data_IF_128384447400
#
_entry.id   IF_128384447400
#
_cell.length_a   1.000
_cell.length_b   1.000
_cell.length_c   1.000
_cell.angle_alpha   90.00
_cell.angle_beta   90.00
_cell.angle_gamma   90.00
#
_symmetry.space_group_name_H-M   'P 1'
#
loop_
_entity.id
_entity.type
_entity.pdbx_description
1 polymer ?
#
# COMPACT_ATOMS: atom_id res chain seq x y z
N UNK A 1 10.29 -15.30 30.80
CA UNK A 1 8.61 -14.95 29.66
C UNK A 1 8.61 -13.83 29.97
N UNK A 2 9.23 -13.41 28.61
CA UNK A 2 8.74 -11.68 28.08
C UNK A 2 7.58 -11.97 27.33
N UNK A 3 6.63 -10.75 28.25
CA UNK A 3 5.29 -10.39 27.27
C UNK A 3 5.42 -9.80 26.59
N UNK A 4 5.33 -10.56 24.89
CA UNK A 4 5.56 -9.82 24.28
C UNK A 4 4.39 -8.62 24.20
N UNK A 5 4.34 -7.09 23.97
CA UNK A 5 3.51 -6.09 24.20
C UNK A 5 2.57 -6.30 22.95
N UNK A 6 1.44 -7.14 22.62
CA UNK A 6 1.04 -7.03 21.10
C UNK A 6 -0.07 -5.93 20.92
N UNK A 7 0.57 -4.44 20.99
CA UNK A 7 -0.09 -3.55 21.09
C UNK A 7 0.55 -2.32 19.90
N UNK A 8 1.97 -2.46 19.76
CA UNK A 8 3.40 -1.64 19.31
C UNK A 8 2.55 -2.07 17.41
N UNK A 9 3.04 -0.79 16.91
CA UNK A 9 2.87 -0.80 15.33
C UNK A 9 4.05 -1.19 14.93
N UNK A 10 4.34 -1.55 13.69
CA UNK A 10 5.94 -2.26 13.37
C UNK A 10 6.82 -1.14 13.53
N UNK A 11 8.30 -1.23 13.58
CA UNK A 11 8.92 -0.11 13.45
C UNK A 11 9.15 0.90 12.56
N UNK A 12 8.85 2.06 13.01
CA UNK A 12 8.96 3.01 11.74
C UNK A 12 7.19 3.45 11.31
N UNK A 13 6.10 2.91 12.22
CA UNK A 13 5.37 3.85 12.71
C UNK A 13 4.81 4.45 13.90
N UNK A 14 5.85 5.18 14.05
CA UNK A 14 6.19 6.56 14.93
C UNK A 14 5.08 7.53 14.95
N UNK A 15 3.72 7.15 13.53
CA UNK A 15 2.57 8.43 13.72
C UNK A 15 1.71 7.84 15.24
N UNK A 16 1.82 8.60 16.31
CA UNK A 16 0.75 8.43 17.59
C UNK A 16 -0.50 8.45 16.39
N UNK A 17 -0.66 7.15 17.52
CA UNK A 17 -2.21 6.48 17.14
C UNK A 17 -2.89 7.84 17.05
N UNK A 18 -3.58 8.29 15.41
CA UNK A 18 -4.57 9.96 15.37
C UNK A 18 -5.70 9.91 16.93
N UNK A 19 -5.72 10.83 17.61
CA UNK A 19 -6.83 10.57 18.10
C UNK A 19 -7.84 10.24 17.98
N UNK A 20 -8.86 9.05 18.34
CA UNK A 20 -10.19 8.60 17.58
C UNK A 20 -11.26 9.84 17.85
N UNK A 21 -12.45 9.95 17.31
CA UNK A 21 -13.28 10.22 17.83
C UNK A 21 -14.10 9.93 18.52
N UNK A 22 -14.83 10.33 19.84
CA UNK A 22 -15.43 9.27 20.82
C UNK A 22 -17.13 10.46 21.15
N UNK A 23 -17.85 9.61 21.24
CA UNK A 23 -19.04 9.91 21.94
C UNK A 23 -20.16 10.64 20.75
N UNK A 24 -20.26 12.04 21.26
CA UNK A 24 -20.92 12.58 20.19
C UNK A 24 -20.42 12.87 18.63
N UNK A 25 -18.92 12.90 18.93
CA UNK A 25 -18.23 13.26 17.78
C UNK A 25 -18.77 12.37 16.88
N UNK A 26 -18.28 10.90 17.50
CA UNK A 26 -18.01 9.49 17.29
C UNK A 26 -19.40 9.57 15.65
N UNK A 27 -20.89 10.16 16.98
CA UNK A 27 -22.15 9.29 16.82
C UNK A 27 -22.78 10.43 15.41
N UNK A 28 -21.71 11.94 15.40
CA UNK A 28 -22.14 12.62 13.96
C UNK A 28 -20.93 12.05 13.01
N UNK A 29 -20.26 11.71 13.37
CA UNK A 29 -19.31 11.28 12.42
C UNK A 29 -19.91 10.21 11.39
N UNK A 30 -20.84 9.09 11.79
CA UNK A 30 -21.44 7.76 11.70
C UNK A 30 -22.60 8.09 11.31
N UNK A 31 -23.34 9.48 11.50
CA UNK A 31 -24.47 9.74 11.08
C UNK A 31 -24.20 10.93 9.63
N UNK A 32 -23.39 11.34 9.82
CA UNK A 32 -22.78 11.64 8.46
C UNK A 32 -22.24 11.23 7.30
N UNK A 33 -21.76 9.83 7.38
CA UNK A 33 -21.02 8.47 6.40
C UNK A 33 -22.44 8.04 5.87
N UNK A 34 -23.38 7.87 6.87
CA UNK A 34 -24.80 7.49 6.91
C UNK A 34 -25.22 8.02 5.65
N UNK A 35 -25.51 9.34 5.84
CA UNK A 35 -26.16 10.60 4.94
C UNK A 35 -25.23 10.67 3.74
N UNK A 36 -23.65 10.34 3.51
CA UNK A 36 -23.02 10.60 2.21
C UNK A 36 -23.40 8.89 1.72
N UNK A 37 -23.90 8.05 2.48
CA UNK A 37 -23.78 6.80 1.52
C UNK A 37 -25.16 7.05 1.09
N UNK A 38 -26.40 7.21 1.61
CA UNK A 38 -27.53 7.84 0.83
C UNK A 38 -27.26 8.47 -0.40
N UNK A 39 -26.69 9.75 -0.42
CA UNK A 39 -26.46 10.74 -1.30
C UNK A 39 -25.60 10.49 -2.64
N UNK A 40 -24.37 9.78 -2.43
CA UNK A 40 -23.73 8.91 -3.18
C UNK A 40 -23.50 7.49 -3.57
N UNK A 41 -23.54 6.98 -2.63
CA UNK A 41 -23.56 5.35 -3.31
C UNK A 41 -24.61 4.82 -3.71
N UNK A 42 -24.50 4.93 -5.19
CA UNK A 42 -25.40 4.13 -6.34
C UNK A 42 -25.63 2.21 -5.56
N UNK A 43 -26.39 1.81 -5.89
CA UNK A 43 -26.46 -0.04 -5.72
C UNK A 43 -25.70 -0.42 -6.97
N UNK A 44 -25.17 -1.61 -6.78
CA UNK A 44 -24.46 -2.46 -7.58
C UNK A 44 -25.42 -2.65 -9.27
N UNK A 45 -24.98 -2.55 -10.06
CA UNK A 45 -26.10 -2.51 -11.47
C UNK A 45 -26.53 -1.24 -12.03
N UNK A 46 -26.37 -0.35 -10.76
CA UNK A 46 -27.06 1.22 -11.61
C UNK A 46 -25.72 1.82 -11.46
N UNK A 47 -24.47 1.59 -11.06
CA UNK A 47 -23.87 2.48 -11.31
C UNK A 47 -22.86 3.11 -13.08
N UNK A 48 -22.55 4.04 -12.83
CA UNK A 48 -22.47 4.81 -14.38
C UNK A 48 -20.51 3.42 -14.60
N UNK A 49 -20.43 3.26 -16.01
CA UNK A 49 -18.94 2.67 -15.95
C UNK A 49 -17.92 3.64 -16.13
N UNK A 50 -16.80 3.03 -14.95
CA UNK A 50 -15.88 4.57 -15.20
C UNK A 50 -15.43 4.86 -16.54
N UNK A 51 -14.80 5.65 -16.68
CA UNK A 51 -14.09 6.98 -18.03
C UNK A 51 -12.72 6.20 -17.80
N UNK A 52 -12.37 5.23 -17.30
CA UNK A 52 -10.83 5.09 -17.38
C UNK A 52 -10.60 3.76 -17.66
N UNK A 53 -9.47 2.82 -18.00
CA UNK A 53 -9.44 1.41 -17.56
C UNK A 53 -8.38 0.82 -16.65
N UNK A 54 -8.45 1.69 -15.77
CA UNK A 54 -7.72 1.29 -14.63
C UNK A 54 -5.69 1.93 -14.13
N UNK A 55 -5.21 1.91 -13.63
CA UNK A 55 -4.02 2.48 -12.48
C UNK A 55 -2.92 1.94 -14.03
N UNK A 56 -2.75 3.33 -15.01
CA UNK A 56 -1.63 2.92 -15.88
C UNK A 56 0.24 2.66 -14.73
N UNK A 57 0.40 3.29 -13.97
CA UNK A 57 1.68 3.33 -13.08
C UNK A 57 1.13 3.88 -11.38
N UNK A 58 1.71 3.91 -10.85
CA UNK A 58 1.77 4.73 -9.51
C UNK A 58 3.19 5.17 -9.22
N UNK A 59 3.44 6.20 -9.36
CA UNK A 59 5.42 7.04 -9.36
C UNK A 59 5.15 7.19 -7.85
N UNK A 60 6.32 6.74 -7.57
CA UNK A 60 6.74 7.47 -5.80
C UNK A 60 8.68 7.66 -6.27
N UNK A 61 8.55 8.39 -4.73
CA UNK A 61 10.15 8.68 -4.67
C UNK A 61 10.94 7.50 -3.63
N UNK A 62 12.33 8.23 -4.33
CA UNK A 62 12.61 7.03 -3.32
C UNK A 62 14.30 7.20 -2.92
N UNK A 63 14.81 6.95 -1.99
CA UNK A 63 16.32 7.82 -1.43
C UNK A 63 17.42 6.81 -1.99
N UNK A 64 17.34 5.83 -2.34
CA UNK A 64 18.65 4.49 -3.20
C UNK A 64 17.73 3.76 -3.80
N UNK A 65 18.36 4.30 -5.39
CA UNK A 65 17.51 3.23 -6.13
C UNK A 65 18.09 1.44 -6.08
N UNK A 66 19.20 1.33 -5.78
CA UNK A 66 19.81 -0.52 -5.76
C UNK A 66 18.64 -0.59 -4.45
N UNK A 67 18.54 -0.06 -3.40
CA UNK A 67 18.21 -0.69 -2.12
C UNK A 67 16.79 -0.67 -2.68
N UNK A 68 16.26 -0.14 -3.19
CA UNK A 68 14.34 -0.18 -3.62
C UNK A 68 14.47 -1.51 -4.45
N UNK A 69 15.19 -1.34 -5.64
CA UNK A 69 14.89 -2.17 -6.77
C UNK A 69 15.54 -3.86 -6.06
N UNK A 70 16.43 -3.86 -4.92
CA UNK A 70 16.48 -5.43 -4.09
C UNK A 70 15.14 -5.84 -3.15
N UNK A 71 14.62 -4.61 -2.71
CA UNK A 71 13.50 -5.13 -2.08
C UNK A 71 12.58 -5.06 -2.74
N UNK A 72 12.70 -4.99 -4.26
CA UNK A 72 10.81 -4.63 -4.91
C UNK A 72 10.95 -6.18 -5.59
N UNK A 73 12.61 -6.10 -6.29
CA UNK A 73 12.55 -7.37 -7.19
C UNK A 73 13.17 -9.15 -6.23
N UNK A 74 14.39 -8.82 -5.71
CA UNK A 74 15.02 -9.82 -5.05
C UNK A 74 13.83 -10.24 -3.81
N UNK A 75 13.55 -9.39 -2.97
CA UNK A 75 12.88 -10.02 -1.90
C UNK A 75 11.36 -10.24 -2.21
N UNK A 76 10.25 -9.31 -2.80
CA UNK A 76 8.88 -9.09 -3.04
C UNK A 76 8.87 -9.88 -4.58
N UNK A 77 9.85 -10.44 -5.55
CA UNK A 77 9.59 -10.94 -6.29
C UNK A 77 8.43 -10.47 -7.80
N UNK A 78 9.04 -8.94 -7.64
CA UNK A 78 8.31 -7.71 -8.73
C UNK A 78 9.59 -7.40 -9.71
N UNK A 79 9.46 -8.25 -10.88
CA UNK A 79 10.40 -8.05 -11.95
C UNK A 79 10.10 -6.53 -12.43
N UNK A 80 11.93 -6.13 -11.94
CA UNK A 80 11.94 -5.07 -12.71
C UNK A 80 12.19 -4.59 -14.22
N UNK A 81 11.03 -3.94 -15.37
CA UNK A 81 10.51 -3.82 -16.58
C UNK A 81 11.25 -2.81 -17.14
N UNK A 82 11.83 -1.93 -16.56
CA UNK A 82 12.43 -0.47 -17.30
C UNK A 82 13.35 0.28 -16.22
N UNK A 83 14.52 1.07 -16.38
CA UNK A 83 15.27 2.22 -15.85
C UNK A 83 16.04 2.74 -16.77
N UNK A 84 15.50 3.92 -16.83
CA UNK A 84 15.85 5.47 -17.42
C UNK A 84 16.58 6.58 -17.01
N UNK A 85 16.96 6.87 -17.60
CA UNK A 85 17.36 8.98 -17.30
C UNK A 85 15.94 9.34 -17.41
N UNK A 86 15.72 10.10 -16.08
CA UNK A 86 14.30 11.13 -15.66
C UNK A 86 14.64 12.33 -17.01
N UNK A 87 13.55 12.41 -18.00
CA UNK A 87 13.65 13.17 -19.00
C UNK A 87 13.63 14.62 -18.48
N UNK A 88 12.86 14.96 -17.29
CA UNK A 88 12.82 16.59 -16.76
C UNK A 88 13.93 17.18 -15.92
N UNK A 89 14.51 16.02 -15.38
CA UNK A 89 15.81 16.24 -14.18
C UNK A 89 16.71 14.86 -14.72
N UNK A 90 17.98 15.71 -15.49
CA UNK A 90 18.91 15.14 -15.90
C UNK A 90 19.76 14.19 -14.35
N UNK A 91 20.29 13.44 -14.78
CA UNK A 91 20.86 12.65 -13.28
C UNK A 91 19.45 11.90 -12.58
N UNK A 92 18.54 12.15 -12.40
CA UNK A 92 17.83 11.21 -11.74
C UNK A 92 17.31 9.98 -12.53
N UNK A 93 16.93 8.71 -11.87
CA UNK A 93 16.76 7.63 -12.37
C UNK A 93 15.06 7.57 -12.41
N UNK A 94 14.30 7.19 -13.89
CA UNK A 94 12.95 6.54 -13.69
C UNK A 94 12.78 5.38 -13.84
N UNK A 95 12.34 4.49 -12.94
CA UNK A 95 12.54 3.14 -13.20
C UNK A 95 11.01 2.14 -12.82
N UNK A 96 10.74 1.03 -13.08
CA UNK A 96 9.51 0.44 -12.99
C UNK A 96 9.17 -1.00 -12.50
N UNK A 97 8.51 -1.46 -11.89
CA UNK A 97 8.22 -3.00 -11.43
C UNK A 97 7.03 -3.30 -12.28
N UNK A 98 6.92 -4.54 -12.79
CA UNK A 98 5.60 -4.87 -12.74
C UNK A 98 4.95 -5.51 -11.68
N UNK A 99 3.81 -5.20 -11.35
CA UNK A 99 2.95 -5.37 -9.86
C UNK A 99 1.82 -6.35 -10.57
N UNK A 100 1.44 -6.66 -12.04
CA UNK A 100 0.62 -7.44 -12.33
C UNK A 100 -0.63 -7.05 -13.36
N UNK A 101 -1.51 -7.21 -13.35
CA UNK A 101 -2.55 -6.83 -14.47
C UNK A 101 -2.38 -5.50 -15.32
N UNK A 102 -1.36 -5.66 -16.30
CA UNK A 102 -0.69 -4.39 -16.88
C UNK A 102 -0.43 -3.18 -16.12
N UNK A 103 -0.32 -3.21 -14.61
CA UNK A 103 -0.02 -2.18 -13.86
C UNK A 103 1.56 -1.68 -13.21
N UNK A 104 1.78 -0.44 -13.35
CA UNK A 104 3.04 -0.75 -13.18
C UNK A 104 3.13 0.00 -11.59
N UNK A 105 4.73 -0.19 -11.05
CA UNK A 105 5.06 0.54 -9.52
C UNK A 105 6.62 1.28 -10.48
N UNK A 106 6.25 3.00 -10.83
CA UNK A 106 7.48 3.65 -10.96
C UNK A 106 8.32 4.41 -9.52
N UNK A 107 8.92 4.40 -9.69
CA UNK A 107 10.25 5.79 -8.72
C UNK A 107 10.72 6.19 -9.62
N UNK A 108 11.10 7.27 -8.57
CA UNK A 108 12.29 8.00 -8.93
C UNK A 108 13.35 8.66 -7.94
N UNK A 109 14.04 8.50 -8.28
CA UNK A 109 15.73 9.21 -7.45
C UNK A 109 15.64 10.33 -8.00
N UNK A 110 16.18 11.98 -6.91
CA UNK A 110 16.66 12.91 -6.75
C UNK A 110 17.48 12.91 -6.77
N UNK A 111 19.12 12.75 -6.95
CA UNK A 111 20.71 13.10 -6.19
C UNK A 111 20.34 14.61 -6.17
N UNK A 112 21.25 14.49 -4.66
CA UNK A 112 21.63 15.79 -3.85
C UNK A 112 20.63 16.71 -3.38
N UNK A 113 19.22 15.90 -3.47
CA UNK A 113 17.95 16.33 -2.96
C UNK A 113 18.54 15.62 -1.26
N UNK A 114 17.94 16.87 -0.14
CA UNK A 114 17.36 15.91 1.15
C UNK A 114 15.73 15.92 1.21
N UNK A 115 15.25 14.58 1.30
CA UNK A 115 13.83 14.35 1.11
C UNK A 115 13.85 14.20 3.08
N UNK A 116 13.20 14.92 3.29
CA UNK A 116 12.20 14.54 4.54
C UNK A 116 11.58 13.05 4.63
N UNK A 117 11.85 12.52 6.01
CA UNK A 117 11.43 11.43 6.32
C UNK A 117 9.63 11.41 5.80
N UNK A 118 8.98 9.81 5.42
CA UNK A 118 7.84 9.95 5.14
C UNK A 118 6.63 10.42 6.62
N UNK A 119 5.62 11.09 6.44
CA UNK A 119 5.16 11.25 6.82
C UNK A 119 3.28 11.06 6.86
N UNK A 120 2.14 10.75 7.46
CA UNK A 120 0.77 10.44 6.60
C UNK A 120 0.26 11.86 7.09
N UNK A 121 0.47 12.67 5.27
CA UNK A 121 -0.45 13.49 5.88
C UNK A 121 -1.43 13.73 4.58
N UNK A 122 -2.24 14.57 4.49
CA UNK A 122 -3.33 14.80 3.30
C UNK A 122 -2.78 14.88 2.11
N UNK A 123 -3.28 13.83 1.46
CA UNK A 123 -2.33 13.58 -0.10
C UNK A 123 -1.31 12.57 -0.02
N UNK A 124 -0.64 12.39 0.92
CA UNK A 124 0.41 11.37 1.21
C UNK A 124 -0.58 9.79 0.35
N UNK A 125 0.52 9.06 0.02
CA UNK A 125 -0.36 7.32 0.12
C UNK A 125 0.21 6.95 0.95
N UNK A 126 -1.35 6.75 1.40
CA UNK A 126 -1.37 5.94 3.06
C UNK A 126 -0.49 3.86 3.18
N UNK A 127 -0.96 3.51 1.96
CA UNK A 127 -0.68 2.42 1.61
C UNK A 127 -1.33 2.02 0.23
N UNK A 128 -0.32 0.88 -0.65
CA UNK A 128 -0.67 0.14 -1.89
C UNK A 128 -1.06 -0.86 -1.42
N UNK A 129 -2.36 -1.39 -1.53
CA UNK A 129 -2.79 -2.65 -1.36
C UNK A 129 -2.65 -3.50 -3.12
N UNK A 130 -2.27 -4.64 -2.77
CA UNK A 130 -2.07 -5.63 -4.14
C UNK A 130 -2.57 -6.97 -3.67
N UNK A 131 -3.52 -7.48 -5.18
CA UNK A 131 -4.56 -8.50 -4.41
C UNK A 131 -3.15 -9.81 -5.05
N UNK A 132 -3.52 -10.75 -4.29
CA UNK A 132 -2.45 -11.88 -3.82
C UNK A 132 -3.40 -12.79 -4.50
N UNK A 133 -3.00 -14.06 -4.60
CA UNK A 133 -3.57 -15.75 -4.38
C UNK A 133 -3.02 -15.94 -2.86
N UNK A 134 -3.91 -16.90 -2.29
CA UNK A 134 -3.47 -17.59 -0.80
C UNK A 134 -1.74 -18.06 -1.32
N UNK A 135 -1.53 -19.00 -2.09
CA UNK A 135 -0.53 -19.52 -2.64
C UNK A 135 1.02 -18.27 -2.89
N UNK A 136 0.55 -17.17 -3.09
CA UNK A 136 1.57 -16.16 -3.20
C UNK A 136 2.04 -15.59 -1.98
N UNK A 137 0.38 -15.36 -1.46
CA UNK A 137 0.48 -15.18 0.28
C UNK A 137 1.59 -15.07 1.06
N UNK A 138 0.74 -16.72 0.98
CA UNK A 138 1.70 -17.79 1.68
C UNK A 138 3.21 -17.27 1.78
N UNK A 139 3.75 -17.44 -0.01
CA UNK A 139 5.52 -17.75 -0.25
C UNK A 139 5.76 -15.68 0.35
N UNK A 140 5.17 -15.08 0.34
CA UNK A 140 5.62 -13.35 0.51
C UNK A 140 5.56 -13.57 1.66
N UNK A 141 5.01 -14.00 2.83
CA UNK A 141 5.35 -14.27 4.08
C UNK A 141 6.48 -14.84 4.63
N UNK A 142 6.37 -16.10 3.62
CA UNK A 142 8.09 -17.14 4.02
C UNK A 142 9.05 -16.19 3.44
N UNK A 143 8.88 -15.13 2.48
CA UNK A 143 10.21 -14.12 2.56
C UNK A 143 10.55 -13.64 3.04
N UNK A 144 9.77 -12.68 3.66
CA UNK A 144 9.70 -12.04 4.83
C UNK A 144 10.28 -12.61 6.34
N UNK A 145 9.69 -13.60 6.72
CA UNK A 145 9.95 -14.53 7.52
C UNK A 145 11.81 -15.01 7.59
N UNK A 146 12.36 -15.28 6.36
CA UNK A 146 13.56 -15.60 5.90
C UNK A 146 14.77 -14.73 5.37
N UNK A 147 13.91 -13.32 5.53
CA UNK A 147 14.55 -12.02 5.50
C UNK A 147 14.49 -11.03 6.80
N UNK A 148 13.90 -11.70 7.68
CA UNK A 148 13.91 -11.16 9.05
C UNK A 148 13.28 -9.75 8.83
N UNK A 149 12.34 -9.58 7.93
CA UNK A 149 11.41 -8.23 7.67
C UNK A 149 10.54 -8.08 8.57
N UNK A 150 9.87 -7.26 9.72
CA UNK A 150 8.88 -7.47 10.19
C UNK A 150 7.48 -6.89 9.17
N UNK A 151 6.66 -7.43 9.83
CA UNK A 151 5.29 -7.08 8.97
C UNK A 151 4.25 -7.24 9.98
N UNK A 152 3.19 -6.58 9.86
CA UNK A 152 1.94 -7.05 10.21
C UNK A 152 0.72 -8.07 9.67
N UNK A 153 0.21 -9.09 10.05
CA UNK A 153 -0.43 -10.26 9.56
C UNK A 153 -1.89 -10.99 10.14
N UNK A 154 -2.18 -12.16 9.44
CA UNK A 154 -3.40 -12.76 10.32
C UNK A 154 -3.52 -12.78 11.18
N UNK A 155 -2.18 -12.66 12.16
CA UNK A 155 -2.06 -13.12 13.44
C UNK A 155 -2.74 -12.23 14.45
N UNK A 156 -2.86 -10.59 13.55
CA UNK A 156 -3.75 -9.85 14.59
C UNK A 156 -4.92 -9.31 14.18
N UNK A 157 -5.77 -9.91 13.14
CA UNK A 157 -6.82 -9.94 13.44
C UNK A 157 -7.23 -9.48 11.65
N UNK A 158 -6.20 -9.32 11.25
CA UNK A 158 -5.90 -8.61 9.27
C UNK A 158 -6.18 -10.08 8.68
N UNK A 159 -7.21 -11.07 8.46
CA UNK A 159 -7.15 -12.43 8.01
C UNK A 159 -7.02 -12.43 7.07
N UNK A 160 -6.57 -11.68 6.25
CA UNK A 160 -6.56 -11.78 4.55
C UNK A 160 -5.75 -10.76 4.31
N UNK A 161 -4.81 -9.73 5.04
CA UNK A 161 -3.98 -9.09 4.82
C UNK A 161 -2.35 -9.09 5.44
N UNK A 162 -1.58 -8.85 4.51
CA UNK A 162 -0.22 -9.06 5.47
C UNK A 162 0.32 -7.33 5.16
N UNK A 163 0.75 -6.39 6.13
CA UNK A 163 1.16 -5.26 6.14
C UNK A 163 3.01 -4.64 5.88
N UNK A 164 3.32 -4.61 5.40
CA UNK A 164 5.09 -4.11 5.52
C UNK A 164 5.33 -2.51 5.06
N UNK A 165 6.53 -2.50 5.22
CA UNK A 165 6.91 -1.09 4.38
C UNK A 165 8.05 -0.82 4.07
N UNK A 166 8.06 -0.70 2.65
CA UNK A 166 9.83 -0.63 1.65
C UNK A 166 10.66 0.87 2.12
N UNK A 167 11.50 0.36 1.54
CA UNK A 167 12.99 1.11 2.92
C UNK A 167 12.74 2.86 2.84
N UNK A 168 11.65 3.12 1.56
CA UNK A 168 11.21 4.73 1.62
C UNK A 168 10.14 4.75 2.31
N UNK A 169 9.52 3.81 3.42
CA UNK A 169 8.35 4.09 4.47
C UNK A 169 7.01 3.93 3.54
N UNK A 170 6.57 3.64 2.49
CA UNK A 170 5.56 3.18 1.78
C UNK A 170 5.00 1.88 1.98
N UNK A 171 3.93 2.44 2.68
CA UNK A 171 2.84 1.11 2.80
C UNK A 171 2.32 0.15 2.04
N UNK A 172 2.61 -1.14 2.12
CA UNK A 172 2.56 -1.90 1.09
C UNK A 172 1.57 -2.76 1.84
N UNK A 173 0.40 -3.07 1.47
CA UNK A 173 -0.74 -4.54 1.82
C UNK A 173 -0.70 -5.74 0.90
N UNK A 174 -0.36 -6.73 0.89
CA UNK A 174 -0.68 -7.74 0.49
C UNK A 174 -2.02 -8.25 0.82
N UNK A 175 -3.00 -8.46 0.13
CA UNK A 175 -4.34 -8.86 0.41
C UNK A 175 -4.81 -10.04 -0.64
N UNK A 176 -4.97 -11.02 0.58
CA UNK A 176 -5.18 -12.46 -0.62
C UNK A 176 -6.87 -12.24 -1.27
N UNK A 177 -7.34 -11.50 -1.68
CA UNK A 177 -8.65 -11.28 -2.38
C UNK A 177 -8.33 -10.69 -3.83
N UNK A 178 -9.47 -11.31 -4.84
CA UNK A 178 -9.93 -11.13 -6.11
C UNK A 178 -9.79 -9.30 -6.15
N UNK A 179 -9.27 -8.81 -7.46
CA UNK A 179 -9.67 -7.55 -8.05
C UNK A 179 -11.26 -7.37 -7.77
N UNK A 180 -11.60 -6.05 -7.07
CA UNK A 180 -13.22 -5.37 -7.44
C UNK A 180 -13.92 -6.41 -6.05
N UNK A 181 -12.87 -6.89 -5.54
CA UNK A 181 -13.94 -7.32 -4.14
C UNK A 181 -12.81 -6.65 -3.19
N UNK A 182 -13.68 -6.72 -1.97
CA UNK A 182 -13.21 -6.17 -0.55
C UNK A 182 -13.75 -6.73 0.38
N UNK A 183 -13.26 -7.03 1.53
CA UNK A 183 -14.21 -8.18 2.72
C UNK A 183 -15.44 -9.48 1.91
N UNK A 184 -14.84 -9.95 1.04
CA UNK A 184 -15.56 -10.92 0.49
C UNK A 184 -16.39 -10.89 -0.33
N UNK A 185 -16.84 -9.09 -0.33
CA UNK A 185 -18.12 -8.66 -1.30
C UNK A 185 -17.52 -8.20 -2.32
N UNK A 186 -18.56 -8.87 -3.68
CA UNK A 186 -18.15 -8.05 -4.58
C UNK A 186 -18.48 -5.97 -5.01
N UNK A 187 -16.96 -5.72 -5.24
CA UNK A 187 -17.38 -3.66 -5.02
C UNK A 187 -17.62 -3.08 -6.31
N UNK A 188 -17.28 -3.86 -8.03
CA UNK A 188 -17.52 -3.87 -9.05
C UNK A 188 -18.54 -4.97 -9.74
N UNK A 189 -19.52 -4.69 -10.19
CA UNK A 189 -20.54 -5.46 -10.96
C UNK A 189 -20.71 -4.98 -12.41
#
# INVERSE_FOLDING_TARGET
MATTDVDQPPPGAQNGRMPQPAGAQLEAVRARRTALKEKYLQPPGSRPATTVRGVHHLALICRDVEETIRFYQELLGFPLVELVENRDYAGSSHFFFDIGNGNLLGFFDFPGHDHPDFSETIGAVQHLALSTSDEEFAAARSRLDAAGVDYLGPDRGVENSLYIRDPNCVGLEFYAEQLGRFEGEPLLS
#
